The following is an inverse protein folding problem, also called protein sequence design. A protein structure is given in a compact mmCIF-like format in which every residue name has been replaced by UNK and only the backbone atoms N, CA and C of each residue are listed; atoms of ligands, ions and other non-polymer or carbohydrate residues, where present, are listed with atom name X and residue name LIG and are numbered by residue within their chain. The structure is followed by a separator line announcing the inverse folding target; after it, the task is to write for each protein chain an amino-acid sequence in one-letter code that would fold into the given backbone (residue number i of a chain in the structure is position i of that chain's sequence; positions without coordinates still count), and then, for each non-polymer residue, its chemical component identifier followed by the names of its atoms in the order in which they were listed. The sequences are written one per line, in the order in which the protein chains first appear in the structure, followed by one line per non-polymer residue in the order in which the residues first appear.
data_IF_385177627989
#
_entry.id   IF_385177627989
#
_cell.length_a   1.000
_cell.length_b   1.000
_cell.length_c   1.000
_cell.angle_alpha   90.00
_cell.angle_beta   90.00
_cell.angle_gamma   90.00
#
_symmetry.space_group_name_H-M   'P 1'
#
loop_
_entity.id
_entity.type
_entity.pdbx_description
1 polymer ?
#
# COMPACT_ATOMS: atom_id res chain seq x y z
N UNK A 1 5.33 9.67 9.98
CA UNK A 1 4.57 8.67 10.21
C UNK A 1 4.96 7.31 9.69
N UNK A 2 4.94 6.11 10.41
CA UNK A 2 5.15 4.69 10.50
C UNK A 2 4.38 3.91 10.14
N UNK A 3 4.00 3.25 8.63
CA UNK A 3 3.65 1.82 8.04
C UNK A 3 3.69 0.67 9.22
N UNK A 4 2.50 0.57 9.56
CA UNK A 4 2.06 -1.14 10.34
C UNK A 4 1.23 -1.83 9.29
N UNK A 5 1.81 -3.49 9.39
CA UNK A 5 1.47 -4.03 8.56
C UNK A 5 0.49 -4.98 9.69
N UNK A 6 -0.56 -5.45 9.36
CA UNK A 6 -1.25 -6.79 9.67
C UNK A 6 -1.53 -7.91 8.58
N UNK A 7 -1.68 -8.69 9.64
CA UNK A 7 -2.12 -10.05 8.95
C UNK A 7 -3.43 -10.19 8.48
N UNK A 8 -4.35 -10.26 7.70
CA UNK A 8 -5.87 -10.96 7.30
C UNK A 8 -6.05 -11.54 8.18
N UNK A 9 -7.45 -12.26 8.42
CA UNK A 9 -8.44 -13.02 8.94
C UNK A 9 -8.03 -13.94 7.87
N UNK A 10 -7.05 -14.30 6.90
CA UNK A 10 -7.90 -15.02 5.71
C UNK A 10 -6.34 -16.19 5.53
N UNK A 11 -6.27 -17.08 4.08
CA UNK A 11 -4.67 -18.09 4.50
C UNK A 11 -3.34 -16.81 3.59
N UNK A 12 -3.96 -15.76 3.37
CA UNK A 12 -2.69 -14.37 2.40
C UNK A 12 -3.07 -13.27 2.60
N UNK A 13 -2.18 -12.32 2.79
CA UNK A 13 -2.24 -11.33 2.48
C UNK A 13 -2.41 -10.60 4.19
N UNK A 14 -2.10 -9.11 3.74
CA UNK A 14 -1.74 -7.74 4.91
C UNK A 14 -3.03 -7.04 4.25
N UNK A 15 -3.33 -6.04 5.61
CA UNK A 15 -3.62 -4.69 5.58
C UNK A 15 -2.58 -4.01 6.26
N UNK A 16 -2.30 -2.70 5.30
CA UNK A 16 -1.38 -1.76 5.69
C UNK A 16 -1.74 -0.18 6.10
N UNK A 17 -1.71 -0.18 7.36
CA UNK A 17 -2.17 1.14 7.77
C UNK A 17 -0.85 2.44 8.33
N UNK A 18 -1.09 3.56 8.42
CA UNK A 18 -0.40 5.02 8.95
C UNK A 18 -0.06 5.53 7.18
N UNK A 19 -0.35 4.63 6.00
CA UNK A 19 0.30 5.52 5.04
C UNK A 19 -1.47 6.30 4.53
N UNK A 20 -1.14 7.69 3.56
CA UNK A 20 -1.75 8.05 2.08
C UNK A 20 -1.36 8.11 1.22
N UNK A 21 -1.73 7.53 0.14
CA UNK A 21 -1.46 7.53 -1.21
C UNK A 21 -2.10 8.49 -1.83
N UNK A 22 -2.61 9.56 -1.20
CA UNK A 22 -3.38 10.70 -2.09
C UNK A 22 -2.16 11.74 -1.83
N UNK A 23 -1.02 11.59 -0.81
CA UNK A 23 0.05 12.77 -0.22
C UNK A 23 1.05 12.27 -1.87
N UNK A 24 2.00 12.84 -1.88
CA UNK A 24 3.46 12.55 -2.97
C UNK A 24 3.36 11.23 -2.69
N UNK A 25 3.32 9.88 -3.43
CA UNK A 25 4.24 8.84 -3.54
C UNK A 25 5.35 9.50 -4.01
N UNK A 26 6.17 8.30 -2.56
CA UNK A 26 7.90 8.47 -3.47
C UNK A 26 8.48 7.62 -3.41
N UNK A 27 10.02 7.54 -4.23
CA UNK A 27 10.23 5.71 -4.44
C UNK A 27 10.20 5.14 -3.21
N UNK A 28 10.75 5.64 -1.85
CA UNK A 28 10.79 4.63 -0.82
C UNK A 28 9.79 3.99 0.02
N UNK A 29 8.22 4.71 -0.47
CA UNK A 29 7.18 3.89 -0.26
C UNK A 29 6.81 2.93 -1.11
N UNK A 30 7.18 3.08 -2.32
CA UNK A 30 6.70 2.57 -3.48
C UNK A 30 7.73 1.33 -3.26
N UNK A 31 9.00 1.18 -3.20
CA UNK A 31 9.89 -0.09 -2.48
C UNK A 31 9.48 -0.79 -0.97
N UNK A 32 8.89 -0.39 -0.38
CA UNK A 32 8.16 -0.67 0.60
C UNK A 32 6.87 -1.31 0.39
N UNK A 33 6.12 -0.60 -0.22
CA UNK A 33 4.84 -1.51 -0.83
C UNK A 33 5.04 -2.19 -1.67
N UNK A 34 6.21 -2.18 -2.50
CA UNK A 34 6.30 -3.50 -3.11
C UNK A 34 7.02 -4.59 -2.56
N UNK A 35 7.84 -4.53 -1.62
CA UNK A 35 8.10 -5.95 -0.75
C UNK A 35 7.53 -6.49 -0.02
N UNK A 36 6.44 -5.38 0.47
CA UNK A 36 5.13 -6.16 1.61
C UNK A 36 4.33 -7.15 0.26
N UNK A 37 3.97 -6.71 -0.97
CA UNK A 37 3.40 -7.32 -2.39
C UNK A 37 4.47 -8.91 -2.26
N UNK A 38 5.40 -8.70 -2.38
CA UNK A 38 6.40 -10.13 -2.79
C UNK A 38 6.27 -11.11 -1.67
N UNK A 39 6.01 -10.36 -0.29
CA UNK A 39 6.24 -11.29 0.68
C UNK A 39 4.73 -12.11 0.97
N UNK A 40 3.62 -11.18 1.09
CA UNK A 40 2.52 -10.88 1.72
C UNK A 40 1.21 -12.01 0.12
N UNK A 41 1.71 -11.33 -1.04
CA UNK A 41 1.22 -12.03 -1.95
C UNK A 41 -0.10 -10.91 -2.50
N UNK A 42 -0.63 -10.19 -1.41
CA UNK A 42 -1.82 -9.51 -1.16
C UNK A 42 -1.47 -8.63 -0.34
N UNK A 43 -1.67 -7.10 -0.76
CA UNK A 43 -1.89 -5.91 0.17
C UNK A 43 -3.38 -5.31 -0.01
N UNK A 44 -3.80 -4.97 1.11
CA UNK A 44 -4.98 -3.99 1.46
C UNK A 44 -4.64 -2.78 2.05
N UNK A 45 -4.91 -2.00 1.57
CA UNK A 45 -5.24 0.18 1.74
C UNK A 45 -6.16 0.50 1.70
N UNK A 46 -6.70 0.73 2.92
CA UNK A 46 -7.89 1.75 3.00
C UNK A 46 -7.91 2.94 3.09
N UNK A 47 -9.29 3.56 3.21
CA UNK A 47 -9.38 4.33 2.96
C UNK A 47 -8.98 5.79 1.99
N UNK A 48 -8.20 5.21 0.53
CA UNK A 48 -7.63 5.74 -0.20
C UNK A 48 -8.78 6.78 -1.36
N UNK A 49 -8.13 7.66 -1.40
CA UNK A 49 -9.11 8.87 -2.22
C UNK A 49 -8.29 9.08 -3.02
N UNK A 50 -7.89 8.27 -4.39
CA UNK A 50 -7.36 8.96 -5.14
C UNK A 50 -7.96 9.33 -6.42
N UNK A 51 -7.15 10.35 -7.17
CA UNK A 51 -7.54 10.51 -8.54
C UNK A 51 -7.31 9.92 -9.58
N UNK A 52 -7.69 9.82 -10.69
CA UNK A 52 -7.50 8.89 -11.92
C UNK A 52 -5.84 8.54 -11.90
N UNK A 53 -5.28 9.85 -11.78
CA UNK A 53 -3.70 10.08 -12.62
C UNK A 53 -3.00 9.46 -11.15
N UNK A 54 -3.50 9.95 -9.96
CA UNK A 54 -2.49 9.67 -8.79
C UNK A 54 -2.94 7.74 -8.60
N UNK A 55 -3.96 7.20 -8.96
CA UNK A 55 -4.23 5.56 -9.21
C UNK A 55 -3.17 5.08 -10.21
N UNK A 56 -2.95 6.00 -11.50
CA UNK A 56 -1.89 5.28 -12.44
C UNK A 56 -0.66 5.53 -12.23
N UNK A 57 -0.40 6.81 -11.46
CA UNK A 57 1.01 6.89 -11.11
C UNK A 57 1.68 5.60 -10.26
N UNK A 58 0.76 5.30 -9.25
CA UNK A 58 1.10 4.14 -8.41
C UNK A 58 1.14 2.75 -8.87
N UNK A 59 0.71 2.98 -10.20
CA UNK A 59 1.07 1.44 -10.64
C UNK A 59 2.19 1.26 -12.21
N UNK A 60 2.68 2.70 -12.34
CA UNK A 60 3.90 2.74 -13.36
C UNK A 60 4.71 2.12 -12.90
#
# INVERSE_FOLDING_TARGET
MTMEIKALNSYFGVEIHGIDLSDSIDDHLIRALTQALYENRVIIIRNQNLTENGYLELGR
#
